data_IF_077675637310
#
_entry.id   IF_077675637310
#
_cell.length_a   1.000
_cell.length_b   1.000
_cell.length_c   1.000
_cell.angle_alpha   90.00
_cell.angle_beta   90.00
_cell.angle_gamma   90.00
#
_symmetry.space_group_name_H-M   'P 1'
#
loop_
_entity.id
_entity.type
_entity.pdbx_description
1 polymer ?
#
# COMPACT_ATOMS: atom_id res chain seq x y z
N UNK A 1 -10.62 23.40 1.43
CA UNK A 1 -10.92 22.75 3.46
C UNK A 1 -9.21 21.77 3.71
N UNK A 2 -9.09 22.14 4.35
CA UNK A 2 -7.73 21.94 5.32
C UNK A 2 -7.66 20.26 4.84
N UNK A 3 -6.38 19.81 4.96
CA UNK A 3 -6.15 18.50 4.78
C UNK A 3 -5.10 18.01 5.30
N UNK A 4 -5.05 16.74 5.99
CA UNK A 4 -3.99 16.41 6.96
C UNK A 4 -3.02 15.41 6.60
N UNK A 5 -2.02 15.88 6.49
CA UNK A 5 -0.57 15.50 5.98
C UNK A 5 0.23 14.33 7.23
N UNK A 6 0.65 14.84 8.18
CA UNK A 6 0.83 13.94 9.17
C UNK A 6 1.91 13.05 8.76
N UNK A 7 2.08 11.67 9.09
CA UNK A 7 2.82 10.71 8.39
C UNK A 7 3.12 10.43 6.78
N UNK A 8 1.85 11.10 5.93
CA UNK A 8 1.44 10.80 4.91
C UNK A 8 2.65 10.71 3.72
N UNK A 9 3.15 11.77 3.54
CA UNK A 9 4.56 11.94 3.12
C UNK A 9 5.92 11.22 3.09
N UNK A 10 5.98 10.62 4.42
CA UNK A 10 7.21 9.76 4.81
C UNK A 10 6.84 8.46 4.44
N UNK A 11 5.90 8.06 4.73
CA UNK A 11 5.06 6.53 4.30
C UNK A 11 5.27 6.71 2.45
N UNK A 12 4.77 7.39 2.07
CA UNK A 12 4.76 7.48 0.74
C UNK A 12 6.11 7.80 -0.23
N UNK A 13 7.62 8.12 0.66
CA UNK A 13 8.85 8.15 0.44
C UNK A 13 8.92 6.72 0.45
N UNK A 14 8.82 5.61 1.58
CA UNK A 14 9.50 4.70 2.12
C UNK A 14 8.95 3.70 1.11
N UNK A 15 7.88 4.08 0.34
CA UNK A 15 6.91 3.21 -0.58
C UNK A 15 7.46 3.43 -1.90
N UNK A 16 7.70 4.24 -2.50
CA UNK A 16 8.39 4.19 -3.74
C UNK A 16 9.92 4.05 -3.58
N UNK A 17 10.65 4.41 -2.29
CA UNK A 17 11.68 3.57 -2.31
C UNK A 17 12.16 2.50 -2.41
N UNK A 18 11.31 1.23 -1.88
CA UNK A 18 10.65 -0.14 -1.78
C UNK A 18 10.01 -0.23 -2.90
N UNK A 19 9.32 0.58 -3.67
CA UNK A 19 8.79 0.05 -5.24
C UNK A 19 7.68 -0.85 -4.93
N UNK A 20 6.84 -0.59 -4.47
CA UNK A 20 5.94 -1.01 -3.79
C UNK A 20 4.88 -1.18 -4.95
N UNK A 21 4.42 -0.44 -5.34
CA UNK A 21 3.33 -0.45 -6.51
C UNK A 21 3.86 -0.82 -7.90
N UNK A 22 5.42 -0.85 -8.03
CA UNK A 22 5.66 -1.30 -9.51
C UNK A 22 6.25 -2.96 -9.01
N UNK A 23 6.43 -3.76 -7.94
CA UNK A 23 6.24 -4.86 -7.29
C UNK A 23 5.19 -5.29 -7.75
N UNK A 24 3.94 -4.91 -7.12
CA UNK A 24 2.65 -5.39 -6.74
C UNK A 24 2.16 -5.74 -8.59
N UNK A 25 2.59 -4.56 -9.60
CA UNK A 25 2.12 -4.02 -10.58
C UNK A 25 2.28 -5.38 -11.57
N UNK A 26 3.87 -5.59 -11.43
CA UNK A 26 4.03 -6.67 -12.28
C UNK A 26 4.33 -7.85 -11.83
N UNK A 27 3.50 -8.22 -10.81
CA UNK A 27 3.28 -9.38 -9.86
C UNK A 27 1.89 -9.46 -10.70
N UNK A 28 0.51 -8.72 -10.19
CA UNK A 28 -0.31 -8.72 -10.69
C UNK A 28 -1.32 -7.54 -11.32
N UNK A 29 -0.63 -7.28 -12.48
CA UNK A 29 -1.35 -6.40 -13.25
C UNK A 29 -2.43 -5.87 -13.66
N UNK A 30 -2.67 -4.75 -13.33
CA UNK A 30 -4.48 -4.15 -13.19
C UNK A 30 -5.29 -4.39 -14.68
N UNK A 31 -6.36 -4.31 -15.01
CA UNK A 31 -6.73 -4.12 -16.27
C UNK A 31 -6.22 -3.07 -17.24
N UNK A 32 -6.05 -3.38 -18.50
CA UNK A 32 -5.63 -2.15 -19.02
C UNK A 32 -6.39 -1.18 -19.07
N UNK A 33 -7.43 -1.27 -18.65
CA UNK A 33 -8.58 0.39 -18.39
C UNK A 33 -8.67 0.60 -17.36
N UNK A 34 -7.86 -0.09 -16.05
CA UNK A 34 -8.14 0.78 -14.67
C UNK A 34 -7.39 2.05 -14.72
N UNK A 35 -8.37 2.82 -13.69
CA UNK A 35 -7.96 4.37 -13.29
C UNK A 35 -6.71 3.93 -12.50
N UNK A 36 -6.67 3.09 -11.45
CA UNK A 36 -5.13 2.98 -10.53
C UNK A 36 -5.37 1.38 -10.79
N UNK A 37 -3.51 1.31 -11.03
CA UNK A 37 -3.20 -0.17 -10.84
C UNK A 37 -3.46 -0.60 -9.13
N UNK A 38 -3.05 -2.02 -9.34
CA UNK A 38 -3.59 -2.79 -7.55
C UNK A 38 -1.98 -2.55 -7.27
N UNK A 39 -1.18 -2.19 -7.48
CA UNK A 39 -0.18 -1.10 -7.19
C UNK A 39 0.10 0.00 -6.47
N UNK A 40 -0.57 0.93 -7.30
CA UNK A 40 -0.79 2.16 -6.40
C UNK A 40 -2.21 1.90 -5.31
N UNK A 41 -3.42 0.47 -5.61
CA UNK A 41 -3.95 0.92 -4.37
C UNK A 41 -3.45 0.22 -2.67
N UNK A 42 -2.08 -0.70 -3.07
CA UNK A 42 -1.71 -1.28 -1.96
C UNK A 42 -0.87 0.03 -1.45
N UNK A 43 -0.50 1.05 -1.93
CA UNK A 43 0.62 1.52 -1.57
C UNK A 43 -0.95 2.94 -0.67
N UNK A 44 -1.72 3.11 -1.27
CA UNK A 44 -2.94 3.80 -0.51
C UNK A 44 -3.18 2.97 0.95
N UNK A 45 -3.83 1.35 0.83
CA UNK A 45 -3.79 0.71 1.88
C UNK A 45 -2.90 0.49 2.78
N UNK A 46 -1.85 0.55 2.77
CA UNK A 46 -0.49 0.33 3.12
C UNK A 46 -0.18 1.79 4.33
N UNK A 47 -0.76 2.99 3.60
CA UNK A 47 -0.73 4.32 4.02
C UNK A 47 -1.34 4.23 5.16
N UNK A 48 -2.53 4.53 4.26
CA UNK A 48 -3.97 3.57 5.58
C UNK A 48 -3.81 3.34 6.93
N UNK A 49 -3.13 2.24 6.49
CA UNK A 49 -2.45 1.03 7.93
C UNK A 49 -1.66 1.69 8.64
N UNK A 50 -0.46 3.02 8.42
CA UNK A 50 0.05 3.21 9.04
C UNK A 50 0.08 5.16 9.48
N UNK A 51 -0.93 5.29 9.41
CA UNK A 51 -1.72 6.53 9.86
C UNK A 51 -2.30 6.91 10.47
N UNK A 52 -3.65 6.81 9.99
CA UNK A 52 -5.37 6.64 10.98
C UNK A 52 -5.69 5.28 9.98
N UNK A 53 -5.53 4.12 11.12
CA UNK A 53 -6.59 3.29 9.75
C UNK A 53 -8.09 3.30 9.76
N UNK A 54 -8.26 3.21 8.74
CA UNK A 54 -9.81 2.99 8.30
C UNK A 54 -9.85 1.77 8.06
N UNK A 55 -11.35 1.55 8.06
CA UNK A 55 -12.03 0.13 7.37
C UNK A 55 -11.75 0.35 5.86
N UNK A 56 -12.09 -0.74 5.11
CA UNK A 56 -12.02 -1.03 4.02
C UNK A 56 -13.00 -0.10 3.23
N UNK A 57 -14.23 -0.21 3.84
CA UNK A 57 -15.24 0.61 3.58
C UNK A 57 -15.27 2.24 3.39
N UNK A 58 -14.16 2.72 4.14
CA UNK A 58 -14.33 4.09 4.52
C UNK A 58 -12.81 4.88 4.42
N UNK A 59 -12.25 4.32 2.81
CA UNK A 59 -10.62 4.61 2.55
C UNK A 59 -11.00 5.97 1.92
N UNK A 60 -11.87 5.51 0.48
CA UNK A 60 -11.93 6.81 0.53
C UNK A 60 -12.34 8.45 1.59
N UNK A 61 -13.17 8.23 2.17
CA UNK A 61 -13.27 9.34 3.83
C UNK A 61 -12.03 9.63 4.02
N UNK A 62 -11.26 7.90 4.09
CA UNK A 62 -9.67 8.81 4.52
C UNK A 62 -9.24 9.78 3.57
N UNK A 63 -9.04 9.32 2.57
CA UNK A 63 -8.30 10.04 1.44
C UNK A 63 -8.81 11.02 1.35
N UNK A 64 -10.58 11.58 1.96
CA UNK A 64 -10.56 12.97 1.50
C UNK A 64 -10.52 13.58 2.45
N UNK A 65 -9.96 13.54 3.57
CA UNK A 65 -9.21 13.83 4.84
C UNK A 65 -7.83 13.96 5.10
N UNK A 66 -6.90 13.32 4.38
CA UNK A 66 -5.69 12.96 4.36
C UNK A 66 -5.35 13.76 2.86
N UNK A 67 -3.82 14.27 2.71
CA UNK A 67 -3.12 14.79 1.17
C UNK A 67 -3.28 13.89 0.82
N UNK A 68 -4.06 13.08 0.17
CA UNK A 68 -3.67 11.74 -0.54
C UNK A 68 -2.80 12.02 -2.28
N UNK A 69 -4.23 13.10 -2.76
CA UNK A 69 -4.36 13.21 -3.64
C UNK A 69 -3.06 13.71 -4.23
N UNK A 70 -2.37 15.01 -3.08
CA UNK A 70 -1.27 15.51 -3.00
C UNK A 70 0.15 14.91 -2.98
N UNK A 71 -0.32 13.75 -2.23
CA UNK A 71 1.16 12.84 -1.80
C UNK A 71 1.31 11.35 -2.83
N UNK A 72 0.19 10.86 -3.20
CA UNK A 72 0.14 9.69 -3.90
C UNK A 72 -0.37 10.25 -5.61
N UNK A 73 -0.94 11.35 -5.71
CA UNK A 73 -1.89 11.48 -7.14
C UNK A 73 -3.04 10.69 -7.24
N UNK A 74 -3.74 10.14 -6.30
CA UNK A 74 -5.01 9.58 -6.38
C UNK A 74 -5.93 10.74 -5.69
N UNK A 75 -6.80 10.55 -6.72
CA UNK A 75 -8.03 11.21 -6.38
C UNK A 75 -8.90 9.89 -5.32
N UNK A 76 -9.80 10.98 -4.77
CA UNK A 76 -9.89 10.01 -3.18
C UNK A 76 -11.30 9.15 -3.42
N UNK A 77 -12.09 9.71 -4.67
CA UNK A 77 -13.41 9.31 -5.08
C UNK A 77 -12.58 7.84 -6.07
N UNK A 78 -11.60 7.67 -6.72
CA UNK A 78 -11.25 5.93 -6.65
C UNK A 78 -10.56 5.51 -5.89
N UNK A 79 -11.12 5.63 -4.95
CA UNK A 79 -10.73 4.39 -3.75
C UNK A 79 -11.90 3.89 -2.87
N UNK A 80 -13.06 3.92 -3.82
CA UNK A 80 -13.99 3.19 -3.43
C UNK A 80 -13.46 1.95 -3.12
N UNK A 81 -14.46 0.78 -2.39
CA UNK A 81 -14.88 -0.77 -2.09
C UNK A 81 -14.24 -1.78 -2.58
N UNK A 82 -15.03 -1.88 -3.81
CA UNK A 82 -15.25 -2.64 -4.92
C UNK A 82 -13.57 -2.79 -5.67
N UNK A 83 -13.22 -1.12 -5.65
CA UNK A 83 -11.16 -1.50 -6.43
C UNK A 83 -10.28 -1.84 -5.35
N UNK A 84 -10.72 -1.86 -4.04
CA UNK A 84 -9.87 -1.79 -3.25
C UNK A 84 -10.02 -3.30 -3.07
N UNK A 85 -11.26 -4.04 -2.74
CA UNK A 85 -11.34 -5.36 -2.84
C UNK A 85 -10.79 -6.23 -3.56
N UNK A 86 -11.04 -5.76 -4.89
CA UNK A 86 -10.41 -6.42 -6.17
C UNK A 86 -8.98 -6.43 -5.93
N UNK A 87 -8.27 -5.49 -5.89
CA UNK A 87 -6.71 -5.24 -5.55
C UNK A 87 -6.81 -6.33 -4.45
N UNK A 88 -7.03 -6.97 -3.55
CA UNK A 88 -7.11 -7.44 -2.62
C UNK A 88 -6.71 -8.78 -2.99
N UNK A 89 -8.25 -8.99 -3.41
CA UNK A 89 -8.35 -10.76 -3.76
C UNK A 89 -7.25 -10.70 -5.16
N UNK A 90 -6.74 -9.99 -5.79
CA UNK A 90 -5.49 -10.42 -7.10
C UNK A 90 -4.38 -10.52 -5.89
N UNK A 91 -3.77 -9.67 -5.11
CA UNK A 91 -2.13 -9.89 -4.64
C UNK A 91 -2.48 -11.25 -3.59
N UNK A 92 -3.87 -11.69 -3.09
CA UNK A 92 -4.24 -12.76 -2.09
C UNK A 92 -3.21 -13.78 -2.54
N UNK A 93 -3.35 -14.70 -4.00
CA UNK A 93 -2.57 -15.58 -3.85
C UNK A 93 -1.11 -15.58 -4.67
N UNK A 94 -0.60 -14.45 -4.05
CA UNK A 94 0.70 -13.80 -4.52
C UNK A 94 1.00 -13.22 -3.75
N UNK A 95 0.70 -13.02 -1.88
CA UNK A 95 0.99 -12.47 -1.21
C UNK A 95 2.44 -12.57 -0.47
N UNK A 96 3.03 -13.73 -0.42
CA UNK A 96 3.83 -14.32 0.00
C UNK A 96 5.60 -13.85 -0.94
N UNK A 97 5.29 -13.91 -1.97
CA UNK A 97 6.35 -13.48 -3.42
C UNK A 97 6.17 -11.75 -3.64
N UNK A 98 4.90 -11.11 -3.21
CA UNK A 98 5.21 -9.60 -3.24
C UNK A 98 5.76 -9.08 -1.35
N UNK A 99 5.74 -9.82 -0.89
CA UNK A 99 6.14 -9.56 0.64
C UNK A 99 7.97 -10.21 0.41
N UNK A 100 7.93 -11.43 0.45
CA UNK A 100 9.37 -11.55 -0.02
C UNK A 100 10.18 -10.24 -1.12
N UNK A 101 9.87 -10.16 -1.97
CA UNK A 101 10.38 -9.44 -3.22
C UNK A 101 10.44 -7.69 -2.44
N UNK A 102 9.42 -7.37 -1.39
CA UNK A 102 9.94 -6.27 -0.78
C UNK A 102 10.78 -6.35 0.58
N UNK A 103 11.09 -7.42 0.80
CA UNK A 103 11.45 -7.96 2.34
C UNK A 103 13.18 -7.52 1.74
N UNK A 104 13.03 -8.06 0.34
CA UNK A 104 14.73 -8.46 -0.20
C UNK A 104 15.45 -6.71 -0.92
N UNK A 105 14.60 -6.35 -1.25
CA UNK A 105 14.65 -4.70 -1.37
C UNK A 105 14.91 -3.94 -0.20
N UNK A 106 14.24 -4.41 0.58
CA UNK A 106 14.32 -2.99 1.95
C UNK A 106 16.03 -3.86 2.73
N UNK A 107 16.09 -4.67 2.41
CA UNK A 107 17.81 -5.77 3.08
C UNK A 107 18.43 -4.85 2.11
N UNK A 108 18.55 -4.94 0.59
CA UNK A 108 19.19 -4.35 -0.06
C UNK A 108 19.75 -2.78 0.03
N UNK A 109 18.34 -2.04 0.00
CA UNK A 109 18.35 -0.36 0.46
C UNK A 109 19.07 -0.09 1.15
N UNK A 110 18.59 -1.07 2.90
CA UNK A 110 18.68 0.05 3.74
C UNK A 110 19.77 -0.45 4.78
N UNK A 111 20.90 -1.85 3.90
CA UNK A 111 21.67 -2.65 4.52
C UNK A 111 21.27 -3.46 5.86
N UNK A 112 20.06 -4.03 5.79
CA UNK A 112 19.79 -4.56 7.16
C UNK A 112 20.25 -5.99 7.16
N UNK A 113 20.78 -6.41 8.43
CA UNK A 113 21.29 -7.44 8.71
C UNK A 113 20.55 -8.44 8.35
N UNK A 114 20.60 -9.24 7.95
CA UNK A 114 19.44 -10.41 7.98
C UNK A 114 20.04 -11.49 8.60
N UNK A 115 20.97 -12.01 9.67
CA UNK A 115 21.38 -12.59 10.46
C UNK A 115 20.69 -13.00 11.84
N UNK A 116 19.46 -12.38 12.04
CA UNK A 116 18.09 -12.21 12.50
C UNK A 116 17.00 -11.56 11.68
N UNK A 117 16.11 -12.98 11.24
CA UNK A 117 14.98 -11.86 10.71
C UNK A 117 13.71 -12.42 12.05
N UNK A 118 13.38 -11.39 12.27
CA UNK A 118 11.96 -11.83 13.33
C UNK A 118 10.85 -11.62 12.22
N UNK A 119 10.38 -12.51 11.75
CA UNK A 119 9.05 -11.80 11.07
C UNK A 119 7.91 -12.56 12.00
N UNK A 120 7.69 -10.78 12.89
CA UNK A 120 6.30 -11.12 13.62
C UNK A 120 4.96 -11.15 13.01
N UNK A 121 4.47 -12.75 12.67
CA UNK A 121 3.40 -12.80 12.38
C UNK A 121 2.49 -13.39 13.78
N UNK A 122 2.66 -11.54 14.77
CA UNK A 122 0.84 -12.08 15.11
C UNK A 122 -0.28 -12.20 14.88
N UNK A 123 -0.41 -13.14 14.43
CA UNK A 123 -1.78 -13.59 14.16
C UNK A 123 -2.37 -13.81 15.58
N UNK A 124 -2.77 -12.36 15.88
CA UNK A 124 -4.26 -12.47 16.45
C UNK A 124 -5.38 -13.22 15.56
N UNK A 125 -5.18 -14.95 15.43
CA UNK A 125 -6.26 -15.61 15.47
C UNK A 125 -7.61 -15.52 16.50
N UNK A 126 -8.78 -15.18 16.05
CA UNK A 126 -9.94 -15.04 16.09
C UNK A 126 -11.22 -15.82 15.51
#
# INVERSE_FOLDING_TARGET
MEKRLGALPVAAEFLRWLDVAGIVEGVCPGGASAHLTHGQVIEALVANRLTSPAPLVRVGDWARTWAVEEVFGIEPDLLNDDRLARALDAIAPELERIAGTVGARAIAEFGIDVSRLHWDMTSIGR
#
